data_IF_236003912151
#
_entry.id   IF_236003912151
#
_cell.length_a   1.000
_cell.length_b   1.000
_cell.length_c   1.000
_cell.angle_alpha   90.00
_cell.angle_beta   90.00
_cell.angle_gamma   90.00
#
_symmetry.space_group_name_H-M   'P 1'
#
loop_
_entity.id
_entity.type
_entity.pdbx_description
1 polymer ?
#
# COMPACT_ATOMS: atom_id res chain seq x y z
N UNK A 1 -5.94 0.92 19.42
CA UNK A 1 -6.73 -0.08 18.93
C UNK A 1 -7.94 -0.16 19.22
N UNK A 2 -8.63 0.47 20.57
CA UNK A 2 -9.86 0.45 20.75
C UNK A 2 -10.91 1.32 19.81
N UNK A 3 -10.31 2.45 19.70
CA UNK A 3 -10.41 2.99 18.63
C UNK A 3 -10.96 2.45 17.02
N UNK A 4 -9.77 1.58 16.87
CA UNK A 4 -9.84 0.82 15.51
C UNK A 4 -11.01 -0.05 15.35
N UNK A 5 -11.10 -0.74 16.43
CA UNK A 5 -11.50 -2.67 16.31
C UNK A 5 -12.71 -2.39 16.19
N UNK A 6 -13.89 -1.30 16.72
CA UNK A 6 -15.42 -0.97 15.99
C UNK A 6 -15.35 -1.36 14.87
N UNK A 7 -14.46 -0.65 13.75
CA UNK A 7 -14.51 -0.71 12.64
C UNK A 7 -13.94 -1.32 11.97
N UNK A 8 -12.89 -1.83 12.19
CA UNK A 8 -12.10 -2.84 11.01
C UNK A 8 -11.73 -4.14 11.66
N UNK A 9 -12.36 -4.50 13.04
CA UNK A 9 -12.21 -6.18 13.53
C UNK A 9 -11.16 -6.22 14.44
N UNK A 10 -10.96 -7.13 15.36
CA UNK A 10 -9.73 -7.36 15.71
C UNK A 10 -8.51 -8.00 14.68
N UNK A 11 -9.04 -8.45 13.72
CA UNK A 11 -7.82 -9.57 12.70
C UNK A 11 -7.66 -8.34 11.87
N UNK A 12 -8.13 -7.56 11.88
CA UNK A 12 -7.79 -6.46 11.01
C UNK A 12 -5.90 -6.47 11.03
N UNK A 13 -5.18 -6.52 9.68
CA UNK A 13 -3.64 -6.76 9.58
C UNK A 13 -2.90 -5.47 10.39
N UNK A 14 -2.28 -5.18 10.42
CA UNK A 14 -1.49 -4.16 10.94
C UNK A 14 0.39 -4.26 10.33
N UNK A 15 0.64 -2.95 10.09
CA UNK A 15 2.39 -3.19 9.90
C UNK A 15 2.51 -1.81 10.85
N UNK A 16 3.52 -1.95 11.81
CA UNK A 16 4.37 -0.94 11.98
C UNK A 16 5.94 -0.83 11.55
N UNK A 17 6.01 0.21 10.69
CA UNK A 17 7.47 0.16 9.93
C UNK A 17 8.28 1.56 11.21
N UNK A 18 9.34 0.94 12.29
CA UNK A 18 10.01 2.07 12.27
C UNK A 18 10.93 1.84 11.62
N UNK A 19 11.23 3.54 11.82
CA UNK A 19 12.48 4.29 10.57
C UNK A 19 12.32 3.80 9.05
N UNK A 20 11.32 3.50 8.65
CA UNK A 20 11.22 3.46 7.07
C UNK A 20 12.73 3.87 5.93
N UNK A 21 13.48 2.70 5.86
CA UNK A 21 14.45 3.18 4.42
C UNK A 21 15.66 2.93 5.07
N UNK A 22 15.93 3.33 6.77
CA UNK A 22 17.23 3.55 7.10
C UNK A 22 17.78 2.39 7.38
N UNK A 23 19.07 2.02 7.75
CA UNK A 23 19.68 0.85 7.78
C UNK A 23 19.20 -0.33 9.22
N UNK A 24 19.06 0.02 9.82
CA UNK A 24 18.09 -0.05 11.27
C UNK A 24 16.53 0.14 10.87
N UNK A 25 15.68 -0.06 10.22
CA UNK A 25 14.37 0.00 9.94
C UNK A 25 13.88 -2.01 10.75
N UNK A 26 12.99 -1.85 11.13
CA UNK A 26 12.18 -2.97 12.17
C UNK A 26 10.55 -2.51 11.06
N UNK A 27 10.28 -3.35 10.42
CA UNK A 27 8.97 -4.17 10.34
C UNK A 27 8.02 -5.24 10.89
N UNK A 28 7.24 -4.56 11.93
CA UNK A 28 6.39 -5.59 13.00
C UNK A 28 4.80 -5.88 12.22
N UNK A 29 4.42 -6.58 12.27
CA UNK A 29 3.16 -7.27 11.04
C UNK A 29 2.68 -7.60 12.19
N UNK A 30 1.26 -7.62 12.40
CA UNK A 30 0.42 -8.33 13.29
C UNK A 30 -0.77 -8.26 13.12
N UNK A 31 -1.74 -8.25 14.08
CA UNK A 31 -3.70 -8.12 13.85
C UNK A 31 -3.41 -6.43 15.07
N UNK A 32 -4.93 -6.14 14.96
CA UNK A 32 -5.09 -5.14 16.18
C UNK A 32 -5.36 -6.04 17.26
N UNK A 33 -5.86 -6.82 17.23
CA UNK A 33 -5.81 -8.07 18.49
C UNK A 33 -4.69 -8.07 18.98
N UNK A 34 -3.40 -8.41 18.48
CA UNK A 34 -2.05 -8.63 18.59
C UNK A 34 -0.95 -8.10 18.45
N UNK A 35 -1.56 -6.88 18.63
CA UNK A 35 -0.44 -5.66 18.17
C UNK A 35 0.54 -5.06 19.74
N UNK A 36 -0.32 -4.95 20.36
CA UNK A 36 -0.27 -4.93 22.00
C UNK A 36 1.67 -5.80 22.56
N UNK A 37 1.09 -7.15 21.98
CA UNK A 37 2.07 -8.18 22.74
C UNK A 37 3.16 -8.10 21.74
N UNK A 38 2.91 -7.60 19.86
CA UNK A 38 3.97 -8.08 19.21
C UNK A 38 5.20 -6.51 19.36
N UNK A 39 4.68 -5.21 19.38
CA UNK A 39 5.77 -4.36 19.36
C UNK A 39 6.53 -4.06 20.72
N UNK A 40 7.56 -3.94 19.68
CA UNK A 40 8.71 -3.86 21.17
C UNK A 40 8.49 -2.58 21.71
N UNK A 41 8.86 -2.19 22.98
CA UNK A 41 8.69 -0.93 24.12
C UNK A 41 9.43 -0.11 23.58
N UNK A 42 10.50 -0.25 23.09
CA UNK A 42 11.93 0.53 23.03
C UNK A 42 11.16 1.53 21.67
N UNK A 43 10.33 1.40 20.93
CA UNK A 43 9.75 2.44 19.91
C UNK A 43 8.95 3.06 19.95
N UNK A 44 9.57 4.47 20.28
CA UNK A 44 8.76 5.38 21.09
C UNK A 44 8.78 6.94 19.79
N UNK A 45 8.87 6.84 18.65
CA UNK A 45 9.50 7.92 17.95
C UNK A 45 9.51 6.87 16.52
N UNK A 46 9.57 8.00 15.44
CA UNK A 46 9.59 7.63 13.93
C UNK A 46 9.00 6.30 13.50
N UNK A 47 7.45 5.63 13.56
CA UNK A 47 6.87 4.52 12.99
C UNK A 47 5.89 5.25 12.03
N UNK A 48 6.03 4.14 11.31
CA UNK A 48 4.59 4.99 10.33
C UNK A 48 4.11 3.38 10.32
N UNK A 49 2.63 3.69 11.31
CA UNK A 49 1.54 2.59 11.49
C UNK A 49 0.80 2.76 10.60
N UNK A 50 0.33 1.64 9.64
CA UNK A 50 -0.55 1.05 8.24
C UNK A 50 -1.50 0.33 9.12
N UNK A 51 -3.13 0.56 9.16
CA UNK A 51 -4.29 -0.60 9.35
C UNK A 51 -4.66 -0.56 8.22
N UNK A 52 -5.08 -1.57 7.76
CA UNK A 52 -6.15 -1.99 7.06
C UNK A 52 -6.14 -3.81 6.23
N UNK A 53 -7.00 -4.05 5.40
CA UNK A 53 -6.96 -5.67 4.85
C UNK A 53 -6.10 -5.49 3.62
N UNK A 54 -5.75 -4.38 3.22
CA UNK A 54 -4.68 -4.20 1.71
C UNK A 54 -3.29 -5.01 2.21
N UNK A 55 -3.11 -4.80 3.89
CA UNK A 55 -1.94 -5.04 3.56
C UNK A 55 -1.56 -7.22 3.93
N UNK A 56 -2.76 -7.69 3.59
CA UNK A 56 -3.02 -8.94 3.94
C UNK A 56 -2.97 -8.91 2.43
N UNK A 57 -3.33 -8.44 1.03
CA UNK A 57 -3.92 -8.86 -0.01
C UNK A 57 -2.33 -9.48 -0.71
N UNK A 58 -2.94 -10.54 -1.36
CA UNK A 58 -2.18 -11.02 -2.27
C UNK A 58 -2.76 -11.40 -4.16
N UNK A 59 -1.80 -11.84 -4.85
CA UNK A 59 -2.82 -12.34 -5.99
C UNK A 59 -2.51 -10.92 -6.94
N UNK A 60 -2.49 -9.87 -6.67
CA UNK A 60 -3.03 -8.71 -7.34
C UNK A 60 -1.64 -8.68 -8.69
N UNK A 61 -1.64 -7.55 -9.45
CA UNK A 61 -1.25 -7.46 -10.68
C UNK A 61 -0.96 -5.87 -9.73
N UNK A 62 0.28 -5.59 -10.62
CA UNK A 62 1.07 -4.24 -9.79
C UNK A 62 0.28 -2.99 -10.47
N UNK A 63 0.61 -1.75 -9.58
CA UNK A 63 -0.04 -0.51 -10.61
C UNK A 63 0.86 -0.07 -12.00
N UNK A 64 -0.08 -0.26 -13.19
CA UNK A 64 0.49 0.41 -14.17
C UNK A 64 0.79 1.88 -14.39
N UNK A 65 0.60 2.85 -12.81
CA UNK A 65 1.22 4.44 -12.46
C UNK A 65 2.10 4.63 -13.38
N UNK A 66 3.04 3.89 -12.90
CA UNK A 66 4.37 4.19 -13.28
C UNK A 66 5.30 3.32 -14.56
N UNK A 67 4.79 2.22 -15.03
CA UNK A 67 4.96 1.33 -15.67
C UNK A 67 5.38 2.34 -16.68
N UNK A 68 6.51 2.00 -17.44
CA UNK A 68 7.21 2.66 -18.86
C UNK A 68 6.63 1.92 -20.01
N UNK A 69 6.28 0.87 -19.67
CA UNK A 69 5.62 0.29 -20.93
C UNK A 69 4.08 0.16 -21.32
N UNK A 70 3.35 0.46 -19.86
CA UNK A 70 1.86 1.17 -19.77
C UNK A 70 1.81 2.55 -20.65
N UNK A 71 1.25 2.10 -21.97
CA UNK A 71 0.76 2.54 -23.09
C UNK A 71 -0.72 3.57 -22.61
N UNK A 72 -0.51 4.71 -22.23
CA UNK A 72 -1.83 5.72 -21.74
C UNK A 72 -2.61 6.55 -22.57
N UNK A 73 -3.69 5.83 -22.48
CA UNK A 73 -4.74 6.50 -23.34
C UNK A 73 -4.90 7.64 -23.91
N UNK A 74 -4.57 8.89 -23.01
CA UNK A 74 -4.35 10.12 -23.23
C UNK A 74 -3.26 10.57 -23.32
N UNK A 75 -2.11 9.48 -23.24
CA UNK A 75 -0.89 10.19 -23.96
C UNK A 75 -0.21 8.80 -23.96
N UNK A 76 -0.69 8.60 -25.48
CA UNK A 76 0.07 7.59 -26.44
C UNK A 76 1.92 7.10 -26.45
N UNK A 77 2.34 6.36 -25.88
CA UNK A 77 3.96 6.33 -25.88
C UNK A 77 4.59 6.72 -27.36
N UNK A 78 4.19 5.77 -28.14
CA UNK A 78 4.26 5.19 -29.61
C UNK A 78 2.95 6.04 -30.72
N UNK A 79 3.67 5.68 -32.05
CA UNK A 79 2.66 6.08 -32.57
C UNK A 79 1.74 4.92 -33.07
N UNK A 80 2.21 3.77 -32.79
CA UNK A 80 1.90 2.85 -33.10
C UNK A 80 0.74 2.45 -32.08
N UNK A 81 0.73 2.96 -31.26
CA UNK A 81 -0.15 2.95 -30.07
C UNK A 81 -1.82 2.46 -30.76
N UNK A 82 -2.59 1.28 -29.87
CA UNK A 82 -3.93 1.71 -30.33
C UNK A 82 -4.77 3.05 -29.61
N UNK A 83 -4.20 3.51 -29.04
CA UNK A 83 -4.50 5.13 -28.33
C UNK A 83 -4.12 6.14 -29.42
N UNK A 84 -3.32 6.24 -30.23
CA UNK A 84 -2.65 7.53 -31.12
C UNK A 84 -3.55 7.95 -32.08
N UNK A 85 -4.58 7.29 -32.44
CA UNK A 85 -5.83 8.00 -33.28
C UNK A 85 -7.17 8.15 -32.25
N UNK A 86 -6.91 8.35 -31.06
CA UNK A 86 -7.96 8.89 -29.95
C UNK A 86 -7.99 10.56 -30.46
N UNK A 87 -9.54 10.71 -30.42
CA UNK A 87 -10.41 11.94 -30.47
C UNK A 87 -11.43 12.21 -29.34
N UNK A 88 -11.26 12.87 -28.79
CA UNK A 88 -12.39 14.04 -27.67
C UNK A 88 -13.52 13.39 -28.86
N UNK A 89 -14.22 12.79 -28.12
CA UNK A 89 -15.97 12.30 -28.59
C UNK A 89 -15.56 10.25 -28.56
N UNK A 90 -14.53 9.79 -29.00
CA UNK A 90 -14.17 8.61 -28.72
C UNK A 90 -15.16 7.32 -27.47
N UNK A 91 -15.74 8.34 -26.43
CA UNK A 91 -15.93 7.49 -25.34
C UNK A 91 -17.22 7.30 -25.51
#
# INVERSE_FOLDING_TARGET
ISALTPKYGGDCPVAVVFRASWPDERIHRATLASLEETLDKDITRTALILVGPALAADGFAESCLYAPDYDRRYRPQTADSPWASWSHGDD
#
